data_IF_713404511886
#
_entry.id   IF_713404511886
#
_cell.length_a   1.000
_cell.length_b   1.000
_cell.length_c   1.000
_cell.angle_alpha   90.00
_cell.angle_beta   90.00
_cell.angle_gamma   90.00
#
_symmetry.space_group_name_H-M   'P 1'
#
loop_
_entity.id
_entity.type
_entity.pdbx_description
1 polymer ?
#
# COMPACT_ATOMS: atom_id res chain seq x y z
N UNK A 1 -7.42 -12.79 5.23
CA UNK A 1 -7.34 -11.33 4.80
C UNK A 1 -8.32 -10.70 3.66
N UNK A 2 -8.84 -9.67 4.03
CA UNK A 2 -9.20 -9.10 2.96
C UNK A 2 -9.09 -8.33 2.12
N UNK A 3 -9.32 -7.98 0.82
CA UNK A 3 -8.82 -7.10 -0.57
C UNK A 3 -10.11 -6.15 -0.71
N UNK A 4 -9.30 -5.15 -1.38
CA UNK A 4 -10.86 -4.17 -2.24
C UNK A 4 -9.96 -3.59 -3.45
N UNK A 5 -10.61 -3.52 -4.18
CA UNK A 5 -9.55 -2.69 -5.51
C UNK A 5 -11.28 -2.48 -6.24
N UNK A 6 -10.96 -1.46 -7.29
CA UNK A 6 -11.68 -0.49 -8.60
C UNK A 6 -12.07 -1.48 -9.70
N UNK A 7 -10.82 -2.10 -9.73
CA UNK A 7 -10.65 -2.87 -11.21
C UNK A 7 -10.96 -4.36 -10.94
N UNK A 8 -12.19 -5.17 -11.55
CA UNK A 8 -12.21 -6.58 -11.37
C UNK A 8 -12.06 -7.18 -11.96
N UNK A 9 -11.00 -7.18 -12.86
CA UNK A 9 -9.86 -8.34 -12.99
C UNK A 9 -8.79 -8.37 -12.25
N UNK A 10 -8.33 -7.03 -11.06
CA UNK A 10 -7.46 -7.49 -9.89
C UNK A 10 -8.01 -7.89 -8.69
N UNK A 11 -9.31 -7.99 -8.75
CA UNK A 11 -10.35 -8.47 -7.97
C UNK A 11 -10.43 -9.91 -7.93
N UNK A 12 -10.68 -10.73 -9.50
CA UNK A 12 -10.29 -11.89 -9.56
C UNK A 12 -9.11 -12.17 -9.77
N UNK A 13 -8.12 -11.88 -9.94
CA UNK A 13 -6.92 -12.23 -9.47
C UNK A 13 -6.37 -12.53 -8.21
N UNK A 14 -6.75 -11.22 -7.56
CA UNK A 14 -5.97 -11.48 -6.28
C UNK A 14 -6.99 -13.37 -5.16
N UNK A 15 -8.21 -13.11 -5.93
CA UNK A 15 -8.83 -14.22 -5.16
C UNK A 15 -8.45 -15.53 -6.05
N UNK A 16 -8.21 -15.58 -6.83
CA UNK A 16 -7.22 -16.21 -7.81
C UNK A 16 -6.41 -17.23 -7.11
N UNK A 17 -5.31 -15.91 -6.73
CA UNK A 17 -3.96 -15.71 -6.37
C UNK A 17 -3.91 -17.12 -4.71
N UNK A 18 -5.04 -16.29 -4.18
CA UNK A 18 -5.28 -16.73 -2.98
C UNK A 18 -5.94 -18.26 -2.71
N UNK A 19 -6.53 -18.44 -3.79
CA UNK A 19 -6.91 -19.68 -3.95
C UNK A 19 -5.92 -20.62 -4.15
N UNK A 20 -4.73 -20.44 -4.80
CA UNK A 20 -3.93 -21.62 -5.33
C UNK A 20 -2.63 -21.47 -4.28
N UNK A 21 -2.40 -20.83 -3.27
CA UNK A 21 -1.61 -20.08 -2.45
C UNK A 21 -2.03 -20.77 -0.97
N UNK A 22 -3.65 -21.37 -1.38
CA UNK A 22 -3.84 -21.58 -0.04
C UNK A 22 -4.40 -20.58 1.00
N UNK A 23 -4.56 -19.08 1.03
CA UNK A 23 -4.41 -17.85 1.87
C UNK A 23 -5.74 -18.15 1.93
N UNK A 24 -6.31 -18.03 4.03
CA UNK A 24 -7.83 -17.87 3.81
C UNK A 24 -8.06 -15.73 3.32
N UNK A 25 -8.58 -15.74 2.50
CA UNK A 25 -8.89 -14.45 1.89
C UNK A 25 -9.86 -14.13 1.03
N UNK A 26 -10.87 -13.34 1.02
CA UNK A 26 -11.45 -12.54 -0.27
C UNK A 26 -11.01 -11.50 -0.46
N UNK A 27 -10.99 -10.88 -1.70
CA UNK A 27 -11.16 -9.78 -2.27
C UNK A 27 -12.63 -9.41 -2.80
N UNK A 28 -12.36 -8.09 -2.98
CA UNK A 28 -14.00 -7.40 -3.52
C UNK A 28 -13.75 -6.14 -4.46
N UNK A 29 -14.78 -6.04 -5.27
CA UNK A 29 -14.63 -4.89 -6.11
C UNK A 29 -15.07 -3.45 -5.22
N UNK A 30 -14.48 -2.54 -4.98
CA UNK A 30 -14.80 -1.31 -4.44
C UNK A 30 -14.34 -0.74 -4.40
N UNK A 31 -14.77 0.71 -4.10
CA UNK A 31 -14.42 2.18 -4.07
C UNK A 31 -13.74 2.32 -2.80
N UNK A 32 -12.07 2.30 -2.52
CA UNK A 32 -11.70 2.46 -1.87
C UNK A 32 -11.94 3.80 -0.62
N UNK A 33 -12.33 4.89 -1.40
CA UNK A 33 -13.16 5.77 -0.81
C UNK A 33 -14.51 5.39 0.07
N UNK A 34 -15.19 4.62 0.11
CA UNK A 34 -16.13 3.77 0.56
C UNK A 34 -15.90 2.68 1.71
N UNK A 35 -14.74 2.35 1.71
CA UNK A 35 -14.27 1.02 2.08
C UNK A 35 -14.42 1.10 3.57
N UNK A 36 -15.02 0.64 4.49
CA UNK A 36 -14.87 0.42 5.82
C UNK A 36 -13.70 -0.01 6.30
N UNK A 37 -12.54 0.87 7.03
CA UNK A 37 -11.16 0.40 7.60
C UNK A 37 -11.34 -0.17 8.97
N UNK A 38 -10.87 -1.64 8.98
CA UNK A 38 -11.07 -2.42 10.50
C UNK A 38 -10.21 -1.45 10.97
N UNK A 39 -10.28 -1.02 11.99
CA UNK A 39 -9.59 -0.24 13.36
C UNK A 39 -9.57 -0.97 14.51
N UNK A 40 -9.77 -2.28 14.24
CA UNK A 40 -9.59 -3.24 15.73
C UNK A 40 -8.02 -3.41 16.00
N UNK A 41 -7.76 -3.46 17.40
CA UNK A 41 -6.44 -3.80 17.45
C UNK A 41 -6.03 -5.09 17.14
N UNK A 42 -4.68 -5.31 16.46
CA UNK A 42 -4.20 -6.42 16.01
C UNK A 42 -4.49 -6.25 14.38
N UNK A 43 -5.35 -5.62 14.41
CA UNK A 43 -5.51 -5.73 12.63
C UNK A 43 -4.39 -5.10 11.62
N UNK A 44 -4.30 -5.33 10.74
CA UNK A 44 -2.93 -4.35 10.04
C UNK A 44 -3.39 -4.26 8.48
N UNK A 45 -3.80 -2.89 8.48
CA UNK A 45 -4.01 -2.15 7.29
C UNK A 45 -2.91 -2.10 6.17
N UNK A 46 -2.79 -2.59 5.08
CA UNK A 46 -1.76 -1.97 4.06
C UNK A 46 -2.27 -1.40 2.60
N UNK A 47 -1.68 -0.17 2.44
CA UNK A 47 -2.51 0.40 0.50
C UNK A 47 -0.92 0.25 0.32
N UNK A 48 -0.72 0.02 -0.91
CA UNK A 48 0.53 -0.58 -1.27
C UNK A 48 -0.05 0.09 -2.61
N UNK A 49 0.99 1.15 -3.19
CA UNK A 49 0.76 1.84 -4.60
C UNK A 49 -0.61 1.93 -5.05
N UNK A 50 -1.55 2.71 -3.47
CA UNK A 50 -2.85 2.77 -4.35
C UNK A 50 -3.10 4.74 -3.55
N UNK A 51 -2.39 5.29 -2.24
CA UNK A 51 -2.76 6.27 -2.21
C UNK A 51 -1.96 7.53 -3.14
N UNK A 52 -1.29 6.86 -4.12
CA UNK A 52 -0.74 7.57 -5.15
C UNK A 52 -2.05 8.01 -6.16
N UNK A 53 -2.84 6.85 -6.78
CA UNK A 53 -3.86 6.73 -7.36
C UNK A 53 -4.87 7.63 -7.45
N UNK A 54 -5.13 8.47 -5.79
CA UNK A 54 -6.42 8.70 -5.49
C UNK A 54 -6.07 10.66 -6.07
N UNK A 55 -6.92 11.00 -6.19
CA UNK A 55 -7.37 12.77 -6.14
C UNK A 55 -7.17 12.83 -4.56
N UNK A 56 -6.74 14.45 -4.64
CA UNK A 56 -5.85 14.92 -2.95
C UNK A 56 -7.13 15.08 -2.38
N UNK A 57 -8.77 15.28 -2.73
CA UNK A 57 -9.41 15.41 -1.67
C UNK A 57 -9.70 13.88 -0.84
N UNK A 58 -9.80 12.90 -1.82
CA UNK A 58 -10.27 11.69 -1.58
C UNK A 58 -8.70 10.82 -0.73
N UNK A 59 -7.00 11.28 -0.68
CA UNK A 59 -5.97 11.10 -0.50
C UNK A 59 -6.20 11.71 1.15
N UNK A 60 -6.59 13.23 1.26
CA UNK A 60 -6.86 13.61 2.11
C UNK A 60 -7.86 13.07 3.90
N UNK A 61 -8.43 12.85 3.12
CA UNK A 61 -9.70 11.52 3.77
C UNK A 61 -9.29 10.55 3.99
N UNK A 62 -8.32 9.50 3.28
CA UNK A 62 -7.76 8.84 3.46
C UNK A 62 -6.56 8.66 4.91
N UNK A 63 -6.44 9.51 4.63
CA UNK A 63 -4.97 9.90 6.09
C UNK A 63 -5.60 9.84 7.50
N UNK A 64 -6.41 11.10 7.30
CA UNK A 64 -7.27 10.96 7.85
C UNK A 64 -8.12 9.58 8.82
N UNK A 65 -8.62 8.54 8.15
CA UNK A 65 -9.13 7.23 8.19
C UNK A 65 -7.98 6.63 8.54
N UNK A 66 -6.99 6.37 8.20
CA UNK A 66 -5.84 5.80 8.52
C UNK A 66 -5.05 5.81 9.80
N UNK A 67 -4.58 7.22 10.00
CA UNK A 67 -4.47 7.98 11.18
C UNK A 67 -5.59 7.51 12.50
N UNK A 68 -6.55 7.44 12.26
CA UNK A 68 -7.76 7.07 13.30
C UNK A 68 -7.68 6.09 13.49
N UNK A 69 -7.71 4.49 12.39
CA UNK A 69 -7.18 3.50 12.70
C UNK A 69 -5.69 2.99 13.69
N UNK A 70 -4.77 3.70 13.10
CA UNK A 70 -3.36 3.21 14.04
C UNK A 70 -4.29 3.54 15.21
N UNK A 71 -4.49 5.30 15.70
CA UNK A 71 -4.75 5.61 17.00
C UNK A 71 -5.93 4.67 17.58
N UNK A 72 -6.94 3.91 17.11
CA UNK A 72 -7.43 2.52 17.76
C UNK A 72 -6.74 1.20 17.80
N UNK A 73 -5.21 1.15 17.75
CA UNK A 73 -4.60 -0.05 18.05
C UNK A 73 -3.99 -1.06 16.70
N UNK A 74 -4.59 -0.35 15.60
CA UNK A 74 -4.37 -1.33 14.21
C UNK A 74 -2.79 -0.85 13.62
N UNK A 75 -2.31 -1.74 13.27
CA UNK A 75 -1.07 -1.72 12.06
C UNK A 75 -1.03 -0.89 10.77
N UNK A 76 -0.77 0.30 10.41
CA UNK A 76 -1.15 0.56 8.83
C UNK A 76 0.24 0.89 8.53
N UNK A 77 0.33 0.14 7.09
CA UNK A 77 1.54 0.52 6.47
C UNK A 77 1.32 0.73 5.03
N UNK A 78 1.83 2.36 4.86
CA UNK A 78 1.49 2.59 3.26
C UNK A 78 2.79 2.17 2.41
N UNK A 79 2.67 2.06 1.29
CA UNK A 79 4.16 1.72 0.78
C UNK A 79 3.73 2.35 -0.76
N UNK A 80 4.74 3.32 -1.18
CA UNK A 80 4.75 4.05 -2.34
C UNK A 80 6.13 4.09 -3.25
N UNK A 81 6.09 4.42 -4.83
CA UNK A 81 7.17 4.55 -5.48
C UNK A 81 7.89 6.06 -4.95
N UNK A 82 9.24 5.34 -4.60
CA UNK A 82 10.24 6.09 -4.25
C UNK A 82 10.54 7.55 -5.04
N UNK A 83 9.95 7.66 -5.99
CA UNK A 83 9.79 9.05 -7.16
C UNK A 83 8.99 9.84 -6.56
N UNK A 84 9.79 11.31 -6.18
CA UNK A 84 9.31 12.26 -5.85
C UNK A 84 8.50 13.31 -6.46
N UNK A 85 8.81 13.15 -7.50
CA UNK A 85 7.99 14.35 -8.53
C UNK A 85 6.57 13.75 -8.90
N UNK A 86 5.99 12.48 -8.51
CA UNK A 86 4.79 12.30 -8.36
C UNK A 86 3.80 12.42 -7.41
N UNK A 87 4.36 12.88 -6.24
CA UNK A 87 3.94 12.54 -4.77
C UNK A 87 4.36 14.16 -3.71
N UNK A 88 4.03 15.20 -4.25
CA UNK A 88 4.21 16.07 -3.86
C UNK A 88 3.79 16.16 -2.07
N UNK A 89 2.15 15.51 -1.95
CA UNK A 89 1.65 15.28 -0.77
C UNK A 89 2.24 14.19 0.41
N UNK A 90 3.95 13.54 -0.02
CA UNK A 90 4.39 12.94 0.56
C UNK A 90 4.55 12.86 1.99
N UNK A 91 5.60 14.87 2.15
CA UNK A 91 5.81 15.50 3.30
C UNK A 91 4.70 15.53 4.57
N UNK A 92 4.01 16.25 3.80
CA UNK A 92 2.80 16.31 4.87
C UNK A 92 2.47 14.98 5.50
N UNK A 93 2.50 13.60 4.57
CA UNK A 93 1.92 12.32 5.40
C UNK A 93 3.43 11.93 6.21
N UNK A 94 4.42 11.95 5.51
CA UNK A 94 5.32 12.04 7.01
C UNK A 94 5.50 12.51 8.09
N UNK A 95 5.10 13.49 8.07
CA UNK A 95 4.90 14.54 8.99
C UNK A 95 4.23 13.94 10.16
N UNK A 96 2.59 14.12 9.37
CA UNK A 96 1.28 12.95 10.32
C UNK A 96 1.70 11.88 10.54
N UNK A 97 2.19 11.12 10.11
CA UNK A 97 2.29 9.32 10.77
C UNK A 97 3.48 10.00 11.89
N UNK A 98 4.64 10.79 11.80
CA UNK A 98 5.20 10.80 12.85
C UNK A 98 4.92 11.55 13.72
N UNK A 99 3.86 12.29 13.98
CA UNK A 99 2.78 13.27 15.11
C UNK A 99 2.38 12.02 15.56
N UNK A 100 2.02 10.64 14.71
CA UNK A 100 1.03 9.78 15.28
C UNK A 100 2.09 8.80 16.25
N UNK A 101 3.24 9.03 15.89
CA UNK A 101 4.28 8.12 16.42
C UNK A 101 4.61 7.09 15.33
N UNK A 102 4.75 7.52 14.25
CA UNK A 102 4.73 6.28 13.24
C UNK A 102 6.29 6.45 12.93
N UNK A 103 6.42 5.85 11.70
CA UNK A 103 8.29 6.08 11.01
C UNK A 103 7.93 6.25 9.51
N UNK A 104 8.82 6.80 8.96
CA UNK A 104 9.01 6.89 7.37
C UNK A 104 10.34 6.44 7.11
N UNK A 105 9.99 5.52 5.84
CA UNK A 105 11.15 4.82 5.51
C UNK A 105 11.36 4.67 4.42
N UNK A 106 12.65 5.21 3.38
CA UNK A 106 12.91 4.88 1.70
C UNK A 106 13.77 3.52 1.49
N UNK A 107 13.22 2.27 0.65
CA UNK A 107 14.28 1.22 1.01
C UNK A 107 14.45 1.47 -0.78
N UNK A 108 15.83 0.45 -0.76
CA UNK A 108 16.59 0.65 -1.86
C UNK A 108 17.50 -1.02 -1.99
N UNK A 109 16.82 -1.86 -2.75
CA UNK A 109 17.40 -3.60 -2.42
C UNK A 109 18.28 -3.99 -3.85
N UNK A 110 19.03 -4.60 -4.10
CA UNK A 110 19.25 -5.15 -5.52
C UNK A 110 18.28 -6.18 -5.98
N UNK A 111 17.80 -6.32 -6.72
CA UNK A 111 16.75 -7.52 -7.37
C UNK A 111 16.92 -8.26 -8.17
N UNK A 112 17.42 -9.54 -8.20
CA UNK A 112 17.27 -10.54 -9.20
C UNK A 112 16.06 -11.20 -9.81
N UNK A 113 15.47 -10.27 -10.87
CA UNK A 113 13.81 -10.91 -11.05
C UNK A 113 14.51 -12.01 -11.63
N UNK A 114 13.26 -13.11 -11.94
CA UNK A 114 13.49 -14.04 -12.87
C UNK A 114 13.25 -13.76 -14.17
N UNK A 115 13.58 -14.70 -14.71
CA UNK A 115 13.69 -14.42 -16.16
C UNK A 115 12.78 -13.66 -16.98
N UNK A 116 11.84 -14.04 -17.05
CA UNK A 116 10.39 -13.84 -17.58
C UNK A 116 10.21 -12.29 -16.86
N UNK A 117 10.11 -12.01 -15.60
CA UNK A 117 9.76 -10.41 -15.30
C UNK A 117 11.47 -9.83 -15.53
N UNK A 118 12.23 -10.51 -16.19
CA UNK A 118 13.45 -9.81 -16.36
C UNK A 118 12.82 -8.78 -18.14
N UNK A 119 12.75 -10.31 -18.79
CA UNK A 119 12.11 -9.97 -20.03
C UNK A 119 10.88 -8.90 -20.20
N UNK A 120 9.94 -9.11 -19.53
CA UNK A 120 9.01 -8.15 -19.22
C UNK A 120 8.99 -6.64 -19.20
N UNK A 121 10.38 -6.83 -17.85
CA UNK A 121 10.43 -5.23 -17.68
C UNK A 121 11.70 -4.62 -18.93
N UNK A 122 12.46 -5.54 -19.45
CA UNK A 122 13.12 -4.72 -20.76
C UNK A 122 12.13 -4.74 -21.73
N UNK A 123 11.03 -5.58 -21.71
CA UNK A 123 10.00 -4.62 -22.92
C UNK A 123 9.35 -3.47 -22.58
N UNK A 124 8.98 -2.87 -21.35
CA UNK A 124 8.25 -2.16 -21.14
C UNK A 124 9.28 -1.02 -20.81
N UNK A 125 10.34 -0.51 -21.36
CA UNK A 125 11.79 -0.02 -21.23
C UNK A 125 12.31 0.04 -19.87
N UNK A 126 12.08 -0.77 -18.69
CA UNK A 126 12.46 -0.86 -17.68
C UNK A 126 14.04 -2.04 -17.77
N UNK A 127 14.98 -1.09 -17.02
CA UNK A 127 15.88 -2.24 -16.37
C UNK A 127 16.24 -2.27 -14.74
N UNK A 128 15.38 -3.12 -14.56
CA UNK A 128 15.21 -3.02 -12.91
C UNK A 128 16.60 -4.24 -12.78
N UNK A 129 17.20 -3.50 -12.13
CA UNK A 129 18.60 -4.08 -11.37
C UNK A 129 18.04 -3.53 -9.76
N UNK A 130 17.37 -2.69 -9.66
CA UNK A 130 16.89 -2.81 -8.34
C UNK A 130 15.50 -2.45 -8.42
N UNK A 131 14.80 -2.91 -6.83
CA UNK A 131 13.47 -2.33 -6.46
C UNK A 131 13.45 -1.22 -5.55
N UNK A 132 12.96 -0.58 -5.54
CA UNK A 132 12.99 0.74 -4.84
C UNK A 132 11.44 0.81 -4.25
N UNK A 133 11.32 1.29 -2.83
CA UNK A 133 10.00 2.09 -2.34
C UNK A 133 9.81 2.92 -1.24
N UNK A 134 9.12 3.54 -0.90
CA UNK A 134 9.25 4.21 0.48
C UNK A 134 7.99 3.71 1.16
N UNK A 135 7.84 3.69 2.61
CA UNK A 135 6.53 3.56 3.23
C UNK A 135 6.73 4.49 4.43
N UNK A 136 5.41 4.24 4.87
CA UNK A 136 4.99 4.93 6.07
C UNK A 136 4.56 3.70 7.20
N UNK A 137 4.76 3.70 8.42
CA UNK A 137 4.45 2.96 9.02
C UNK A 137 4.00 3.33 10.58
N UNK A 138 2.34 2.83 11.28
CA UNK A 138 2.45 2.88 12.47
C UNK A 138 2.73 1.24 13.01
N UNK A 139 3.41 1.39 14.12
CA UNK A 139 3.53 -0.39 14.39
C UNK A 139 2.36 -0.56 15.47
N UNK A 140 2.24 -1.61 15.89
CA UNK A 140 1.59 -2.01 17.00
C UNK A 140 2.38 -1.44 18.00
N UNK A 141 1.66 -1.24 19.27
CA UNK A 141 2.10 -0.37 20.42
C UNK A 141 1.00 -1.73 21.41
N UNK A 142 2.72 -2.48 22.29
CA UNK A 142 2.09 -3.46 22.96
C UNK A 142 1.46 -2.98 24.37
#
# INVERSE_FOLDING_TARGET
>A
LAGADRHPWAVAEANWTYRQLGISGHAVQADISRVKLSARRGAGIIAAYTINELSDPVREEMLARLLHAGARGAVILVVEPIARRLAPWWSRWEEAFAAAGGQAAEWRFPAELPDRQRTLARAAGLTARELTARSLLIPHRA
#
